data_IF_310683335674
#
_entry.id   IF_310683335674
#
_cell.length_a   1.000
_cell.length_b   1.000
_cell.length_c   1.000
_cell.angle_alpha   90.00
_cell.angle_beta   90.00
_cell.angle_gamma   90.00
#
_symmetry.space_group_name_H-M   'P 1'
#
loop_
_entity.id
_entity.type
_entity.pdbx_description
1 polymer ?
#
# COMPACT_ATOMS: atom_id res chain seq x y z
N UNK A 1 -39.56 -20.09 -6.34
CA UNK A 1 -38.41 -21.14 -6.24
C UNK A 1 -37.55 -20.74 -7.67
N UNK A 2 -38.10 -20.80 -8.92
CA UNK A 2 -37.60 -20.40 -9.60
C UNK A 2 -36.72 -19.12 -10.01
N UNK A 3 -37.58 -17.85 -9.25
CA UNK A 3 -37.33 -16.84 -9.61
C UNK A 3 -36.05 -16.13 -8.59
N UNK A 4 -36.05 -17.26 -7.24
CA UNK A 4 -35.37 -17.30 -6.65
C UNK A 4 -33.67 -17.59 -7.32
N UNK A 5 -33.81 -18.56 -8.29
CA UNK A 5 -32.67 -18.82 -8.97
C UNK A 5 -31.91 -17.58 -9.79
N UNK A 6 -32.74 -16.90 -10.18
CA UNK A 6 -32.51 -16.05 -11.41
C UNK A 6 -31.50 -14.58 -10.29
N UNK A 7 -32.00 -14.77 -9.64
CA UNK A 7 -32.10 -13.38 -8.49
C UNK A 7 -30.36 -13.74 -8.11
N UNK A 8 -30.28 -15.21 -7.62
CA UNK A 8 -29.23 -15.55 -7.33
C UNK A 8 -27.88 -15.14 -8.54
N UNK A 9 -28.13 -15.50 -9.51
CA UNK A 9 -27.12 -15.58 -10.62
C UNK A 9 -26.84 -13.97 -11.33
N UNK A 10 -27.67 -13.18 -11.14
CA UNK A 10 -27.59 -11.67 -11.38
C UNK A 10 -26.70 -11.23 -10.06
N UNK A 11 -26.81 -11.82 -8.80
CA UNK A 11 -25.86 -11.17 -8.05
C UNK A 11 -24.50 -11.66 -7.73
N UNK A 12 -24.31 -12.93 -8.60
CA UNK A 12 -23.30 -13.43 -9.11
C UNK A 12 -22.44 -13.07 -10.38
N UNK A 13 -23.23 -12.32 -11.41
CA UNK A 13 -22.31 -11.80 -12.32
C UNK A 13 -22.65 -10.43 -11.55
N UNK A 14 -22.77 -9.13 -10.81
CA UNK A 14 -22.08 -8.12 -10.78
C UNK A 14 -21.02 -8.33 -10.15
N UNK A 15 -21.38 -9.65 -8.91
CA UNK A 15 -19.77 -9.32 -8.10
C UNK A 15 -18.36 -10.01 -9.29
N UNK A 16 -18.65 -10.41 -9.91
CA UNK A 16 -17.64 -10.76 -10.80
C UNK A 16 -17.33 -9.75 -11.89
N UNK A 17 -18.14 -8.65 -11.81
CA UNK A 17 -17.87 -7.64 -12.92
C UNK A 17 -17.11 -6.60 -11.75
N UNK A 18 -17.56 -6.28 -10.39
CA UNK A 18 -16.56 -5.79 -9.29
C UNK A 18 -15.30 -6.10 -9.77
N UNK A 19 -15.27 -7.40 -9.27
CA UNK A 19 -13.67 -8.11 -9.15
C UNK A 19 -12.77 -8.07 -10.69
N UNK A 20 -13.47 -7.79 -11.40
CA UNK A 20 -13.15 -7.69 -13.07
C UNK A 20 -12.66 -6.12 -12.75
N UNK A 21 -13.03 -5.22 -12.30
CA UNK A 21 -12.77 -3.72 -12.37
C UNK A 21 -12.03 -3.81 -11.33
N UNK A 22 -11.34 -4.07 -10.52
CA UNK A 22 -10.72 -4.60 -9.39
C UNK A 22 -8.99 -3.21 -10.33
N UNK A 23 -9.06 -1.79 -9.32
CA UNK A 23 -7.92 -1.54 -9.58
C UNK A 23 -6.48 -2.38 -9.75
N UNK A 24 -5.48 -1.71 -10.08
CA UNK A 24 -3.91 -2.65 -10.27
C UNK A 24 -2.78 -1.94 -9.48
N UNK A 25 -2.68 -2.45 -8.37
CA UNK A 25 -1.44 -1.44 -7.74
C UNK A 25 -0.26 -2.18 -8.17
N UNK A 26 -0.40 -3.17 -8.58
CA UNK A 26 0.86 -4.34 -8.46
C UNK A 26 2.08 -3.29 -8.89
N UNK A 27 3.21 -3.46 -8.56
CA UNK A 27 4.23 -2.15 -9.53
C UNK A 27 5.40 -1.71 -7.95
N UNK A 28 6.15 -1.20 -8.56
CA UNK A 28 7.16 -0.66 -7.77
C UNK A 28 7.30 0.91 -7.98
N UNK A 29 7.13 1.66 -6.82
CA UNK A 29 7.10 3.28 -6.71
C UNK A 29 8.40 3.23 -5.87
N UNK A 30 8.65 4.60 -5.87
CA UNK A 30 9.61 5.43 -5.34
C UNK A 30 9.70 6.99 -5.43
N UNK A 31 9.71 7.30 -4.05
CA UNK A 31 10.45 9.04 -3.81
C UNK A 31 11.67 9.25 -3.68
N UNK A 32 12.28 9.39 -4.54
CA UNK A 32 14.28 9.65 -4.82
C UNK A 32 14.34 10.89 -4.09
N UNK A 33 13.36 11.62 -4.00
CA UNK A 33 13.83 13.27 -3.26
C UNK A 33 12.69 12.95 -1.58
N UNK A 34 12.21 11.96 -1.32
CA UNK A 34 12.36 11.46 0.17
C UNK A 34 13.42 12.77 1.05
N UNK A 35 12.82 13.48 2.37
CA UNK A 35 12.70 14.28 3.38
C UNK A 35 14.08 15.23 2.46
N UNK A 36 13.67 15.69 1.16
CA UNK A 36 13.96 17.28 0.65
C UNK A 36 15.50 16.80 -0.16
N UNK A 37 15.56 15.40 -0.41
CA UNK A 37 16.86 14.14 -0.79
C UNK A 37 17.37 14.44 -0.32
N UNK A 38 17.35 14.07 1.21
CA UNK A 38 18.70 13.66 1.72
C UNK A 38 17.82 11.75 2.06
N UNK A 39 16.46 11.46 1.48
CA UNK A 39 16.51 10.13 1.81
C UNK A 39 15.87 9.58 0.27
N UNK A 40 15.20 8.59 0.58
CA UNK A 40 14.65 7.50 -0.46
C UNK A 40 13.16 6.70 0.39
N UNK A 41 12.55 6.60 -0.12
CA UNK A 41 11.35 5.68 0.11
C UNK A 41 10.98 4.52 -1.46
N UNK A 42 11.15 3.67 -0.79
CA UNK A 42 10.62 2.58 -2.05
C UNK A 42 9.01 1.49 -1.39
N UNK A 43 8.36 1.29 -2.30
CA UNK A 43 7.57 0.93 -2.06
C UNK A 43 7.12 -0.61 -3.02
N UNK A 44 7.16 -1.62 -3.22
CA UNK A 44 6.61 -2.55 -3.68
C UNK A 44 5.36 -3.21 -3.36
N UNK A 45 4.49 -3.60 -4.56
CA UNK A 45 3.21 -3.58 -4.12
C UNK A 45 2.80 -4.96 -5.22
N UNK A 46 2.69 -6.20 -4.62
CA UNK A 46 1.86 -7.48 -5.26
C UNK A 46 0.35 -7.64 -5.35
N UNK A 47 -0.17 -7.87 -6.45
CA UNK A 47 -1.86 -7.82 -5.97
C UNK A 47 -1.88 -9.44 -6.67
N UNK A 48 -3.25 -9.94 -5.61
CA UNK A 48 -3.53 -11.17 -5.94
C UNK A 48 -5.78 -11.01 -5.81
N UNK A 49 -6.56 -10.75 -6.85
CA UNK A 49 -7.84 -10.26 -6.42
C UNK A 49 -7.40 -9.04 -5.69
N UNK A 50 -8.13 -8.91 -4.39
CA UNK A 50 -8.38 -7.95 -4.27
C UNK A 50 -7.27 -8.02 -3.03
N UNK A 51 -6.27 -8.71 -2.33
CA UNK A 51 -5.42 -8.74 -1.46
C UNK A 51 -4.05 -8.33 -2.63
N UNK A 52 -3.53 -7.32 -1.46
CA UNK A 52 -2.05 -6.29 -1.70
C UNK A 52 -1.38 -7.15 -0.52
N UNK A 53 -0.32 -7.36 -1.74
CA UNK A 53 1.29 -7.61 -0.46
C UNK A 53 1.80 -6.26 -0.64
N UNK A 54 1.53 -5.36 0.52
CA UNK A 54 2.63 -4.33 0.96
C UNK A 54 4.28 -4.72 1.63
N UNK A 55 4.86 -4.37 0.41
CA UNK A 55 6.57 -4.18 1.23
C UNK A 55 7.17 -2.36 0.60
N UNK A 56 7.67 -2.20 1.72
CA UNK A 56 8.59 -0.90 1.44
C UNK A 56 9.60 -0.52 2.34
N UNK A 57 10.50 0.06 1.96
CA UNK A 57 11.57 0.72 2.72
C UNK A 57 12.24 2.08 2.77
N UNK A 58 13.02 2.50 3.72
CA UNK A 58 13.07 3.76 3.50
C UNK A 58 14.74 3.89 4.37
N UNK A 59 15.36 4.73 4.15
CA UNK A 59 16.88 4.78 4.24
C UNK A 59 17.43 7.00 4.48
N UNK A 60 18.30 6.81 4.63
CA UNK A 60 19.09 8.35 4.44
C UNK A 60 19.81 8.34 3.64
N UNK A 61 19.79 8.96 2.52
CA UNK A 61 20.99 8.66 1.60
C UNK A 61 22.55 7.86 2.19
N UNK A 62 23.03 9.00 3.17
CA UNK A 62 24.05 8.89 3.56
C UNK A 62 24.50 7.71 4.59
N UNK A 63 23.23 7.13 4.57
CA UNK A 63 23.53 5.73 5.51
C UNK A 63 23.04 5.86 6.93
N UNK A 64 23.12 7.08 7.24
CA UNK A 64 22.96 7.23 9.02
C UNK A 64 21.59 6.81 9.25
N UNK A 65 21.45 6.79 10.62
CA UNK A 65 20.53 6.76 11.54
C UNK A 65 19.86 4.95 11.37
N UNK A 66 18.75 4.79 11.38
CA UNK A 66 17.94 3.93 10.92
C UNK A 66 17.27 3.70 9.61
N UNK A 67 17.51 2.26 8.91
CA UNK A 67 16.94 2.13 7.51
C UNK A 67 16.10 0.88 7.48
N UNK A 68 14.71 0.98 7.97
CA UNK A 68 13.17 0.29 8.15
C UNK A 68 12.99 -0.39 6.69
N UNK A 69 12.80 -1.63 7.08
CA UNK A 69 12.03 -2.55 5.89
C UNK A 69 10.65 -2.81 6.61
N UNK A 70 9.90 -2.78 6.23
CA UNK A 70 8.81 -3.45 6.50
C UNK A 70 7.74 -4.10 5.14
N UNK A 71 6.89 -4.68 5.50
CA UNK A 71 5.78 -5.86 5.24
C UNK A 71 4.51 -5.50 5.62
N UNK A 72 3.51 -6.01 4.66
CA UNK A 72 2.10 -5.85 5.41
C UNK A 72 1.02 -6.30 4.43
N UNK A 73 0.04 -6.70 4.71
CA UNK A 73 -1.30 -7.17 3.75
C UNK A 73 -2.41 -6.20 3.81
N UNK A 74 -2.79 -6.43 2.70
CA UNK A 74 -3.98 -5.25 2.58
C UNK A 74 -4.97 -5.43 2.03
N UNK A 75 -5.74 -5.29 1.96
CA UNK A 75 -7.67 -5.34 0.72
C UNK A 75 -7.94 -4.04 0.08
N UNK A 76 -8.15 -4.19 -1.14
CA UNK A 76 -8.65 -3.45 -1.95
C UNK A 76 -9.97 -3.00 -1.27
N UNK A 77 -10.71 -1.57 -0.94
CA UNK A 77 -11.94 -1.62 -0.33
C UNK A 77 -12.87 -1.01 -1.64
N UNK A 78 -13.91 -0.83 -1.26
CA UNK A 78 -15.05 -0.23 -1.98
C UNK A 78 -14.56 1.31 -2.38
N UNK A 79 -13.71 1.90 -1.66
CA UNK A 79 -13.57 2.81 -2.63
C UNK A 79 -12.61 3.13 -3.26
N UNK A 80 -11.93 1.76 -3.62
CA UNK A 80 -10.46 1.43 -4.65
C UNK A 80 -9.67 1.89 -4.17
N UNK A 81 -9.08 1.86 -2.63
CA UNK A 81 -8.61 2.29 -2.41
C UNK A 81 -7.48 0.92 -1.36
N UNK A 82 -6.19 0.87 -0.71
CA UNK A 82 -5.66 -0.22 -0.79
C UNK A 82 -5.50 0.24 1.22
N UNK A 83 -6.44 -0.83 2.17
CA UNK A 83 -5.98 -0.68 3.41
C UNK A 83 -5.01 -1.83 3.43
N UNK A 84 -4.12 -1.83 4.72
CA UNK A 84 -3.38 -2.77 5.01
C UNK A 84 -2.83 -2.26 6.42
N UNK A 85 -2.07 -3.28 7.05
CA UNK A 85 -1.51 -3.63 8.40
C UNK A 85 0.10 -3.78 8.04
N UNK A 86 0.77 -3.12 8.52
CA UNK A 86 2.22 -3.21 8.79
C UNK A 86 3.31 -3.40 10.44
N UNK A 87 4.18 -4.36 9.70
CA UNK A 87 5.27 -3.94 10.95
C UNK A 87 6.81 -3.92 10.39
N UNK A 88 7.61 -3.08 10.63
CA UNK A 88 9.18 -3.11 9.73
C UNK A 88 10.13 -3.83 10.93
N UNK A 89 11.08 -3.70 10.69
CA UNK A 89 12.26 -4.69 10.77
C UNK A 89 12.77 -4.24 12.30
N UNK A 90 12.40 -2.91 12.63
CA UNK A 90 12.45 -2.30 13.81
C UNK A 90 11.35 -2.38 15.24
N UNK A 91 10.68 -3.87 14.78
CA UNK A 91 9.13 -3.90 15.69
C UNK A 91 8.41 -2.51 16.01
N UNK A 92 8.53 -1.62 15.21
CA UNK A 92 7.24 -0.44 14.62
C UNK A 92 6.22 -1.03 13.64
N UNK A 93 4.92 -1.27 14.29
CA UNK A 93 4.05 -1.31 13.69
C UNK A 93 2.65 -0.27 13.44
N UNK A 94 2.03 -0.44 12.41
CA UNK A 94 0.51 0.39 12.23
C UNK A 94 -0.45 0.05 11.13
N UNK A 95 -0.91 1.13 10.16
CA UNK A 95 -2.01 0.57 9.17
C UNK A 95 -1.55 1.78 8.28
N UNK A 96 -1.98 1.28 7.57
CA UNK A 96 -1.82 2.42 6.24
C UNK A 96 -2.73 2.73 4.99
N UNK A 97 -2.99 3.56 4.49
CA UNK A 97 -3.72 3.69 3.20
C UNK A 97 -2.80 3.66 1.52
N UNK A 98 -3.59 3.01 0.58
CA UNK A 98 -2.56 3.23 -0.74
C UNK A 98 -3.71 4.12 -1.43
N UNK A 99 -3.77 5.34 -2.66
CA UNK A 99 -4.80 5.29 -3.96
C UNK A 99 -3.73 5.50 -4.55
N UNK A 100 -4.74 5.80 -5.63
CA UNK A 100 -4.17 5.95 -7.10
C UNK A 100 -3.98 7.56 -7.59
N UNK A 101 -2.57 7.82 -8.06
CA UNK A 101 -2.91 8.87 -8.71
C UNK A 101 -2.03 9.15 -10.17
N UNK A 102 -2.86 8.79 -11.32
CA UNK A 102 -2.35 8.15 -12.56
C UNK A 102 -1.47 7.18 -12.32
N UNK A 103 -0.28 6.93 -13.35
CA UNK A 103 0.49 5.51 -12.69
C UNK A 103 1.40 5.62 -11.22
N UNK A 104 1.12 6.35 -10.70
CA UNK A 104 2.21 6.89 -9.51
C UNK A 104 0.71 6.29 -8.49
N UNK A 105 1.26 5.96 -6.87
CA UNK A 105 0.04 6.13 -5.72
C UNK A 105 0.36 7.20 -4.56
N UNK A 106 -0.06 7.46 -4.04
CA UNK A 106 -0.41 8.02 -2.48
C UNK A 106 -0.16 7.63 -1.58
N UNK A 107 0.60 7.53 -0.77
CA UNK A 107 1.08 6.26 0.63
C UNK A 107 0.78 7.28 1.72
N UNK A 108 -0.23 6.68 2.66
CA UNK A 108 -0.31 7.24 4.25
C UNK A 108 -0.09 6.16 4.81
N UNK A 109 0.96 6.45 5.97
CA UNK A 109 1.48 5.23 7.33
C UNK A 109 0.96 6.00 8.51
N UNK A 110 0.35 5.17 9.37
CA UNK A 110 0.46 6.12 10.66
C UNK A 110 0.60 4.61 11.64
N UNK A 111 1.72 5.07 12.50
CA UNK A 111 2.03 3.88 13.39
C UNK A 111 1.07 3.79 14.18
N UNK A 112 0.83 2.67 15.16
CA UNK A 112 0.19 2.44 16.32
C UNK A 112 0.89 1.73 17.33
N UNK A 113 2.49 1.46 16.82
CA UNK A 113 3.33 0.58 18.27
C UNK A 113 4.28 1.39 17.97
N UNK A 114 5.23 2.36 18.51
CA UNK A 114 6.69 2.84 18.25
C UNK A 114 7.25 1.75 18.93
N UNK A 115 8.28 1.19 18.48
CA UNK A 115 9.65 0.62 19.25
C UNK A 115 10.79 1.17 19.34
N UNK A 116 11.06 1.86 18.35
CA UNK A 116 11.79 2.54 17.22
C UNK A 116 12.05 3.82 16.90
N UNK A 117 11.84 5.14 17.96
CA UNK A 117 11.24 6.03 17.11
C UNK A 117 12.11 6.76 16.37
N UNK A 118 13.65 6.40 15.76
CA UNK A 118 14.03 6.73 14.59
C UNK A 118 13.52 6.45 13.63
N UNK A 119 12.59 5.60 13.49
CA UNK A 119 12.15 5.00 12.20
C UNK A 119 10.70 5.95 11.81
N UNK A 120 10.42 6.85 13.15
CA UNK A 120 9.41 7.45 12.65
C UNK A 120 9.13 8.54 11.23
N UNK A 121 10.24 9.19 11.24
CA UNK A 121 10.68 10.02 10.38
C UNK A 121 10.11 10.24 8.96
N UNK A 122 10.38 8.79 8.88
CA UNK A 122 10.18 8.19 7.29
C UNK A 122 8.43 7.88 7.22
N UNK A 123 8.04 8.10 7.99
CA UNK A 123 6.14 7.34 7.95
C UNK A 123 5.59 8.87 8.05
N UNK A 124 4.62 9.25 6.68
CA UNK A 124 4.13 10.58 6.45
C UNK A 124 3.00 10.05 5.93
N UNK A 125 1.94 11.18 5.63
CA UNK A 125 0.66 11.35 4.98
C UNK A 125 0.52 11.37 4.16
N UNK A 126 0.41 11.61 2.74
CA UNK A 126 -0.15 11.44 1.70
C UNK A 126 1.28 11.70 0.69
N UNK A 127 2.13 10.64 1.07
CA UNK A 127 3.45 10.59 0.38
C UNK A 127 3.44 10.41 -0.87
N UNK A 128 3.56 11.01 -2.21
CA UNK A 128 3.41 10.66 -3.32
C UNK A 128 4.66 9.91 -4.18
N UNK A 129 4.24 8.83 -4.40
CA UNK A 129 5.24 7.82 -4.78
C UNK A 129 4.99 7.57 -6.44
N UNK A 130 6.53 7.60 -7.44
CA UNK A 130 5.84 7.61 -8.70
C UNK A 130 6.53 6.15 -9.31
N UNK A 131 5.70 5.72 -9.92
CA UNK A 131 5.89 4.47 -10.67
C UNK A 131 7.53 4.08 -11.50
N UNK A 132 8.19 3.50 -10.59
CA UNK A 132 9.60 3.05 -11.28
C UNK A 132 9.48 1.85 -12.39
N UNK A 133 8.77 1.22 -12.47
CA UNK A 133 8.84 -0.27 -12.80
C UNK A 133 7.89 -1.05 -12.25
N UNK A 134 7.68 -1.55 -13.92
CA UNK A 134 5.80 -2.37 -13.55
C UNK A 134 6.02 -3.78 -12.86
#
# INVERSE_FOLDING_TARGET
MKDRHLTFAAIALAIAAIAADAPNFAGEYADKKFLKGQGVFQLSLEQKGNVVSVFFSAAHNDGSGAAPEADGTGQITSKGTVDFKWEDSFKNAGTGTISRAGDDVILSIKTTRVTDSRCVAFYGRNMRLKRVKK
#
